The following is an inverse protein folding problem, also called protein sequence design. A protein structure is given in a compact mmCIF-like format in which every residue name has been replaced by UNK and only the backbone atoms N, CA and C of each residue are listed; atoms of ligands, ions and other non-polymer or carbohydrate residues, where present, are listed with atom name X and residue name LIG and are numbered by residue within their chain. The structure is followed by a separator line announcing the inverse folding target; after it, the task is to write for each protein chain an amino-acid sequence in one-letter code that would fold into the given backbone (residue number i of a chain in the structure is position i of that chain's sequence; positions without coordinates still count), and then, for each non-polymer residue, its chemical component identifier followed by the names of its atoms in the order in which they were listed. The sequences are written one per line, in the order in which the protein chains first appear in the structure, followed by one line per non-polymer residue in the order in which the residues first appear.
data_IF_925014331924
#
_entry.id   IF_925014331924
#
_cell.length_a   1.000
_cell.length_b   1.000
_cell.length_c   1.000
_cell.angle_alpha   90.00
_cell.angle_beta   90.00
_cell.angle_gamma   90.00
#
_symmetry.space_group_name_H-M   'P 1'
#
loop_
_entity.id
_entity.type
_entity.pdbx_description
1 polymer ?
#
# COMPACT_ATOMS: atom_id res chain seq x y z
N UNK A 1 8.24 -18.07 -2.16
CA UNK A 1 7.13 -17.24 -1.31
C UNK A 1 5.01 -17.27 -1.43
N UNK A 2 4.79 -18.07 -0.20
CA UNK A 2 3.26 -18.33 -0.88
C UNK A 2 2.72 -16.88 -0.58
N UNK A 3 1.37 -16.86 -1.21
CA UNK A 3 0.81 -15.76 -1.13
C UNK A 3 0.05 -15.06 0.10
N UNK A 4 0.11 -15.81 1.06
CA UNK A 4 -0.58 -15.26 1.78
C UNK A 4 0.47 -14.78 2.65
N UNK A 5 2.34 -14.73 2.87
CA UNK A 5 2.86 -14.23 3.20
C UNK A 5 3.16 -12.69 2.25
N UNK A 6 3.09 -13.05 1.11
CA UNK A 6 3.25 -11.92 0.32
C UNK A 6 2.16 -10.97 0.98
N UNK A 7 0.84 -11.27 0.75
CA UNK A 7 -0.30 -9.94 1.20
C UNK A 7 -0.34 -9.36 2.37
N UNK A 8 0.44 -9.76 3.67
CA UNK A 8 0.72 -9.86 4.88
C UNK A 8 2.34 -8.74 4.78
N UNK A 9 3.05 -9.02 3.93
CA UNK A 9 3.75 -8.01 3.14
C UNK A 9 3.62 -6.92 3.19
N UNK A 10 2.64 -6.77 2.19
CA UNK A 10 1.98 -5.62 1.17
C UNK A 10 1.31 -4.96 2.63
N UNK A 11 0.58 -5.55 3.94
CA UNK A 11 0.37 -4.99 4.93
C UNK A 11 1.12 -4.45 5.21
N UNK A 12 1.92 -5.01 6.00
CA UNK A 12 2.91 -4.52 6.82
C UNK A 12 3.48 -2.94 5.75
N UNK A 13 4.00 -2.65 4.29
CA UNK A 13 4.12 -1.95 3.87
C UNK A 13 3.13 -0.81 3.81
N UNK A 14 1.79 -1.10 3.60
CA UNK A 14 0.55 -0.08 4.18
C UNK A 14 0.56 0.56 5.47
N UNK A 15 1.20 -0.40 6.04
CA UNK A 15 1.42 0.18 7.79
C UNK A 15 2.50 1.53 7.95
N UNK A 16 3.94 0.80 7.60
CA UNK A 16 4.66 2.37 7.13
C UNK A 16 4.23 2.73 6.57
N UNK A 17 3.87 3.08 5.11
CA UNK A 17 3.56 4.25 4.31
C UNK A 17 2.20 5.03 5.53
N UNK A 18 1.53 4.48 5.94
CA UNK A 18 0.48 5.53 6.63
C UNK A 18 1.04 6.00 8.10
N UNK A 19 2.30 5.44 8.61
CA UNK A 19 3.15 6.10 9.61
C UNK A 19 3.79 7.15 9.12
N UNK A 20 4.35 7.00 8.03
CA UNK A 20 5.26 8.15 7.38
C UNK A 20 4.13 9.29 6.89
N UNK A 21 2.89 8.99 6.68
CA UNK A 21 2.37 9.77 6.24
C UNK A 21 1.71 10.90 7.22
N UNK A 22 1.44 10.06 8.26
CA UNK A 22 1.20 11.03 9.60
C UNK A 22 2.32 11.75 10.32
N UNK A 23 3.56 10.92 10.19
CA UNK A 23 4.63 11.30 11.44
C UNK A 23 5.65 12.35 10.23
N UNK A 24 5.23 12.31 9.04
CA UNK A 24 6.23 12.76 8.03
C UNK A 24 7.87 12.29 8.53
N UNK A 25 8.02 10.94 9.12
CA UNK A 25 9.49 10.56 9.25
C UNK A 25 10.19 9.81 7.60
N UNK A 26 11.41 9.59 7.95
CA UNK A 26 12.21 8.73 7.25
C UNK A 26 11.58 7.19 6.87
N UNK A 27 10.79 7.28 5.80
CA UNK A 27 10.84 5.56 5.72
C UNK A 27 11.39 4.36 6.07
N UNK A 28 12.81 4.43 5.84
CA UNK A 28 13.94 3.50 5.96
C UNK A 28 14.20 3.21 7.68
N UNK A 29 13.93 4.59 8.37
CA UNK A 29 14.10 4.75 10.07
C UNK A 29 12.66 3.86 10.12
N UNK A 30 11.69 4.02 9.68
CA UNK A 30 10.48 3.39 9.88
C UNK A 30 10.24 1.71 10.20
N UNK A 31 11.06 1.81 9.09
CA UNK A 31 11.02 0.13 8.55
C UNK A 31 12.03 -0.21 9.69
N UNK A 32 13.46 0.03 9.60
CA UNK A 32 14.06 -0.31 10.84
C UNK A 32 13.64 -0.40 11.81
N UNK A 33 13.06 0.34 12.36
CA UNK A 33 12.07 -0.24 13.78
C UNK A 33 11.19 -0.93 13.78
N UNK A 34 10.32 -1.13 12.68
CA UNK A 34 9.68 -2.29 12.59
C UNK A 34 10.01 -3.46 12.35
N UNK A 35 11.04 -3.87 11.21
CA UNK A 35 11.69 -4.97 11.56
C UNK A 35 12.73 -5.35 12.43
N UNK A 36 12.66 -4.61 13.63
CA UNK A 36 13.67 -4.65 14.94
C UNK A 36 12.29 -4.89 16.02
N UNK A 37 11.17 -4.47 15.95
CA UNK A 37 10.45 -4.48 16.71
C UNK A 37 9.12 -5.28 16.88
N UNK A 38 8.98 -5.62 15.38
CA UNK A 38 7.54 -6.39 15.06
C UNK A 38 7.53 -7.54 14.47
N UNK A 39 8.96 -8.02 13.94
CA UNK A 39 9.25 -9.44 13.06
C UNK A 39 9.18 -10.34 14.44
N UNK A 40 8.07 -11.43 14.20
CA UNK A 40 8.25 -12.60 14.70
C UNK A 40 7.87 -12.37 15.95
N UNK A 41 7.28 -10.78 16.27
CA UNK A 41 6.62 -10.22 17.60
C UNK A 41 5.08 -10.99 17.46
N UNK A 42 4.62 -11.65 19.06
CA UNK A 42 3.35 -12.16 19.04
C UNK A 42 2.32 -11.14 19.00
N UNK A 43 1.36 -10.63 18.20
CA UNK A 43 -0.15 -10.03 18.02
C UNK A 43 -0.63 -10.13 19.40
N UNK A 44 -1.10 -9.51 20.54
CA UNK A 44 -2.07 -9.73 21.53
C UNK A 44 -2.10 -11.03 22.49
N UNK A 45 -2.99 -11.23 23.14
CA UNK A 45 -2.95 -12.73 23.22
C UNK A 45 -2.95 -13.62 21.97
N UNK A 46 -3.11 -13.72 21.26
CA UNK A 46 -3.71 -14.74 20.40
C UNK A 46 -3.14 -15.39 20.00
N UNK A 47 -1.39 -15.63 20.14
CA UNK A 47 -0.15 -16.48 20.01
C UNK A 47 0.23 -16.06 18.29
N UNK A 48 -0.55 -15.25 17.50
CA UNK A 48 0.38 -14.72 16.08
C UNK A 48 0.77 -14.28 16.39
N UNK A 49 2.39 -14.93 15.17
CA UNK A 49 3.28 -14.00 15.27
C UNK A 49 3.01 -12.92 13.93
N UNK A 50 3.17 -11.96 13.80
CA UNK A 50 3.57 -10.74 12.29
C UNK A 50 4.18 -11.57 12.00
N UNK A 51 4.25 -12.48 10.53
CA UNK A 51 4.61 -12.77 9.75
C UNK A 51 5.02 -12.53 8.40
N UNK A 52 6.07 -11.52 8.70
CA UNK A 52 6.12 -10.63 6.72
C UNK A 52 7.33 -11.33 5.83
N UNK A 53 7.36 -10.91 4.64
CA UNK A 53 8.98 -11.51 4.32
C UNK A 53 9.87 -10.05 4.49
N UNK A 54 10.85 -9.83 5.46
CA UNK A 54 11.68 -8.73 4.88
C UNK A 54 12.54 -8.13 3.34
N UNK A 55 13.01 -9.69 3.04
CA UNK A 55 13.34 -9.21 1.33
C UNK A 55 12.40 -7.89 0.89
N UNK A 56 11.54 -9.25 0.87
CA UNK A 56 9.86 -8.47 0.24
C UNK A 56 9.41 -6.88 0.77
N UNK A 57 9.54 -6.80 1.71
CA UNK A 57 9.21 -5.45 2.27
C UNK A 57 10.20 -4.24 2.16
N UNK A 58 11.37 -5.19 1.73
CA UNK A 58 12.29 -4.26 1.44
C UNK A 58 12.35 -3.61 -0.03
N UNK A 59 11.90 -4.51 -1.01
CA UNK A 59 11.52 -4.23 -2.37
C UNK A 59 10.51 -3.58 -2.48
N UNK A 60 9.13 -3.58 -1.69
CA UNK A 60 8.03 -2.77 -1.30
C UNK A 60 8.32 -1.23 -1.30
N UNK A 61 9.33 -0.82 -0.32
CA UNK A 61 9.52 0.05 0.26
C UNK A 61 10.51 0.96 -0.94
N UNK A 62 11.45 0.38 -1.59
CA UNK A 62 12.32 0.47 -2.17
C UNK A 62 11.77 1.38 -3.88
N UNK A 63 10.33 0.45 -4.12
CA UNK A 63 9.06 0.89 -5.39
C UNK A 63 8.60 2.13 -4.55
N UNK A 64 8.14 2.28 -3.49
CA UNK A 64 7.28 3.76 -2.68
C UNK A 64 8.33 4.34 -2.81
N UNK A 65 9.76 4.01 -2.88
CA UNK A 65 10.52 5.67 -2.46
C UNK A 65 10.57 6.36 -3.99
N UNK A 66 10.29 5.07 -5.14
CA UNK A 66 10.95 5.69 -6.55
C UNK A 66 9.51 6.48 -7.59
N UNK A 67 8.51 6.29 -6.15
CA UNK A 67 7.12 7.06 -7.44
C UNK A 67 7.50 8.51 -6.22
N UNK A 68 6.82 9.55 -7.33
CA UNK A 68 6.84 11.58 -6.56
C UNK A 68 5.28 10.78 -5.92
N UNK A 69 5.23 11.21 -4.86
CA UNK A 69 3.86 11.28 -4.24
C UNK A 69 2.94 12.59 -4.88
N UNK A 70 3.75 13.43 -4.72
CA UNK A 70 3.18 14.69 -5.36
C UNK A 70 2.33 14.26 -7.00
N UNK A 71 2.83 14.40 -7.52
CA UNK A 71 2.94 13.61 -9.02
C UNK A 71 1.51 12.61 -8.80
N UNK A 72 1.80 11.63 -8.44
CA UNK A 72 0.71 10.60 -8.29
C UNK A 72 -0.60 11.43 -7.61
N UNK A 73 -0.60 12.16 -6.60
CA UNK A 73 -1.59 12.69 -6.06
C UNK A 73 -2.08 14.17 -7.17
N UNK A 74 -1.50 14.81 -8.29
CA UNK A 74 -1.97 15.16 -9.04
C UNK A 74 -3.03 14.48 -10.05
N UNK A 75 -2.46 13.35 -10.25
CA UNK A 75 -2.76 12.74 -11.45
C UNK A 75 -4.37 11.87 -11.04
N UNK A 76 -3.86 11.91 -10.07
CA UNK A 76 -5.44 11.21 -9.27
C UNK A 76 -6.65 12.07 -9.04
N UNK A 77 -6.11 13.43 -8.92
CA UNK A 77 -6.92 14.80 -8.49
C UNK A 77 -7.85 14.92 -9.95
N UNK A 78 -7.38 14.51 -11.00
CA UNK A 78 -6.97 14.84 -12.84
C UNK A 78 -8.30 13.65 -13.06
N UNK A 79 -8.25 12.64 -12.47
CA UNK A 79 -9.15 11.54 -13.32
C UNK A 79 -10.32 11.28 -12.36
N UNK A 80 -10.43 11.88 -10.82
CA UNK A 80 -12.01 11.89 -10.52
C UNK A 80 -12.14 13.50 -10.21
N UNK A 81 -13.43 13.56 -10.15
CA UNK A 81 -14.26 14.85 -10.15
C UNK A 81 -14.36 14.73 -8.64
N UNK A 82 -13.86 14.67 -7.17
CA UNK A 82 -14.54 14.41 -5.85
C UNK A 82 -14.17 16.04 -5.32
N UNK A 83 -14.71 16.17 -4.54
CA UNK A 83 -15.01 17.53 -3.27
C UNK A 83 -13.78 17.47 -2.69
N UNK A 84 -13.10 16.89 -2.51
CA UNK A 84 -12.17 16.10 -1.82
C UNK A 84 -11.31 15.69 -2.19
N UNK A 85 -9.99 16.58 -2.69
CA UNK A 85 -8.70 16.32 -2.90
C UNK A 85 -7.79 15.08 -2.94
N UNK A 86 -7.17 14.00 -3.12
CA UNK A 86 -6.00 13.07 -2.47
C UNK A 86 -5.33 13.48 -1.56
N UNK A 87 -4.87 14.55 -0.97
CA UNK A 87 -4.34 15.10 0.11
C UNK A 87 -4.84 14.55 1.08
N UNK A 88 -6.31 15.41 1.12
CA UNK A 88 -7.35 15.12 2.24
C UNK A 88 -7.95 14.13 2.31
N UNK A 89 -7.46 13.14 1.99
CA UNK A 89 -7.97 11.39 1.89
C UNK A 89 -7.43 10.70 3.42
N UNK A 90 -8.13 9.94 4.21
CA UNK A 90 -8.02 9.45 5.14
C UNK A 90 -6.99 8.43 4.57
N UNK A 91 -6.09 8.96 5.46
CA UNK A 91 -4.33 8.23 5.59
C UNK A 91 -4.16 6.95 5.19
N UNK A 92 -5.30 5.90 5.57
CA UNK A 92 -5.35 4.41 5.49
C UNK A 92 -5.44 4.68 3.72
N UNK A 93 -6.60 5.35 3.23
CA UNK A 93 -6.68 5.28 2.21
C UNK A 93 -5.76 5.57 1.15
N UNK A 94 -5.12 6.86 1.62
CA UNK A 94 -3.93 7.07 0.96
C UNK A 94 -2.71 6.08 1.13
N UNK A 95 -2.38 5.34 1.78
CA UNK A 95 -1.53 4.74 2.23
C UNK A 95 -1.65 3.16 1.34
N UNK A 96 -3.24 2.55 0.97
CA UNK A 96 -3.17 1.75 0.20
C UNK A 96 -2.96 2.03 -1.27
N UNK A 97 -3.57 2.92 -1.75
CA UNK A 97 -3.39 3.60 -3.10
C UNK A 97 -2.00 3.96 -3.69
N UNK A 98 -1.07 4.21 -2.62
CA UNK A 98 0.41 5.19 -3.14
C UNK A 98 1.23 3.32 -3.22
N UNK A 99 1.07 2.80 -2.13
CA UNK A 99 1.61 1.51 -1.97
C UNK A 99 1.22 0.02 -3.37
N UNK A 100 -0.37 0.26 -3.64
CA UNK A 100 -0.71 -0.44 -4.37
C UNK A 100 0.31 0.08 -5.94
N UNK A 101 -0.27 1.32 -5.79
CA UNK A 101 0.50 1.98 -7.80
C UNK A 101 2.37 1.56 -7.33
N UNK A 102 3.17 1.91 -6.53
CA UNK A 102 4.71 1.62 -6.63
C UNK A 102 4.25 0.37 -6.78
N UNK A 103 4.01 -0.51 -6.52
CA UNK A 103 4.02 -1.59 -6.81
C UNK A 103 3.64 -2.34 -8.43
N UNK A 104 2.44 -1.82 -8.52
CA UNK A 104 2.10 -2.18 -9.74
C UNK A 104 2.79 -1.80 -11.06
N UNK A 105 3.19 -1.06 -11.05
CA UNK A 105 4.51 0.37 -12.02
C UNK A 105 5.59 -0.32 -12.00
N UNK A 106 5.72 -1.64 -11.09
CA UNK A 106 7.25 -2.40 -11.51
C UNK A 106 6.96 -3.74 -11.90
N UNK A 107 5.51 -4.02 -12.01
CA UNK A 107 4.97 -5.39 -11.93
C UNK A 107 5.13 -5.53 -13.79
N UNK A 108 5.18 -6.87 -13.98
CA UNK A 108 4.81 -7.40 -15.48
C UNK A 108 3.54 -7.49 -15.30
N UNK A 109 2.83 -7.18 -16.66
CA UNK A 109 1.58 -7.07 -17.15
C UNK A 109 0.69 -8.83 -16.64
N UNK A 110 1.89 -9.99 -16.97
CA UNK A 110 1.29 -11.22 -16.76
C UNK A 110 0.56 -11.24 -14.99
N UNK A 111 1.09 -10.53 -14.21
CA UNK A 111 0.94 -10.33 -13.24
C UNK A 111 -0.07 -9.35 -12.09
N UNK A 112 0.12 -8.28 -13.18
CA UNK A 112 -0.36 -7.43 -12.65
C UNK A 112 -2.08 -7.56 -12.03
N UNK A 113 -2.74 -8.31 -12.53
CA UNK A 113 -3.81 -8.83 -12.47
C UNK A 113 -4.41 -9.04 -10.57
N UNK A 114 -3.29 -9.91 -10.24
CA UNK A 114 -2.90 -10.70 -9.35
C UNK A 114 -2.98 -9.90 -8.11
N UNK A 115 -1.95 -9.10 -8.17
CA UNK A 115 -1.28 -8.10 -7.32
C UNK A 115 -2.21 -7.27 -7.18
N UNK A 116 -3.14 -6.47 -8.36
CA UNK A 116 -4.47 -5.65 -7.96
C UNK A 116 -5.52 -6.15 -6.81
N UNK A 117 -6.01 -7.74 -7.39
CA UNK A 117 -6.77 -7.77 -6.56
C UNK A 117 -6.24 -8.55 -4.96
N UNK A 118 -5.24 -8.80 -4.95
CA UNK A 118 -4.61 -8.83 -3.59
C UNK A 118 -4.79 -7.38 -2.84
N UNK A 119 -4.44 -6.23 -3.27
CA UNK A 119 -4.58 -4.99 -2.82
C UNK A 119 -5.96 -4.58 -2.38
N UNK A 120 -6.61 -5.17 -3.40
CA UNK A 120 -8.32 -4.89 -3.17
C UNK A 120 -8.57 -5.46 -2.34
N UNK A 121 -8.52 -7.20 -1.62
CA UNK A 121 -8.87 -8.02 -0.04
C UNK A 121 -7.90 -7.45 0.81
N UNK A 122 -7.22 -6.60 0.54
CA UNK A 122 -6.28 -6.17 1.83
C UNK A 122 -7.44 -4.81 2.11
N UNK A 123 -7.78 -4.06 1.09
CA UNK A 123 -8.21 -3.12 1.37
C UNK A 123 -9.54 -3.38 2.35
N UNK A 124 -10.27 -4.80 2.08
CA UNK A 124 -11.70 -4.88 2.52
C UNK A 124 -11.68 -4.83 3.69
N UNK A 125 -10.53 -5.37 4.05
CA UNK A 125 -10.44 -5.69 5.81
C UNK A 125 -9.92 -4.53 6.63
N UNK A 126 -9.83 -3.03 5.97
CA UNK A 126 -9.64 -1.69 6.60
C UNK A 126 -10.45 -0.64 6.52
N UNK A 127 -11.26 -0.92 5.37
CA UNK A 127 -12.27 0.30 4.63
C UNK A 127 -13.67 -0.42 4.15
N UNK A 128 -14.17 0.43 4.13
CA UNK A 128 -15.46 0.55 3.89
C UNK A 128 -15.90 -0.17 2.54
N UNK A 129 -16.75 -0.81 2.05
CA UNK A 129 -17.42 -1.62 1.09
C UNK A 129 -17.22 -0.05 -0.14
N UNK A 130 -17.81 0.93 0.03
CA UNK A 130 -17.54 2.20 -0.88
C UNK A 130 -16.28 2.17 -0.99
N UNK A 131 -15.09 2.36 0.06
CA UNK A 131 -13.91 3.25 -0.04
C UNK A 131 -12.97 1.84 -0.66
N UNK A 132 -13.30 0.66 -0.68
CA UNK A 132 -13.35 -0.32 -1.44
C UNK A 132 -13.06 -0.52 -2.90
N UNK A 133 -14.70 0.27 -3.34
CA UNK A 133 -15.12 0.18 -4.65
C UNK A 133 -14.47 1.57 -5.35
N UNK A 134 -14.30 2.83 -4.62
CA UNK A 134 -13.41 4.19 -5.15
C UNK A 134 -12.14 3.53 -5.32
N UNK A 135 -10.92 2.89 -4.18
CA UNK A 135 -9.90 2.50 -4.34
C UNK A 135 -9.61 1.75 -5.47
N UNK A 136 -10.53 0.61 -5.96
CA UNK A 136 -10.50 0.34 -7.58
C UNK A 136 -10.59 0.90 -8.16
N UNK A 137 -11.73 1.67 -8.27
CA UNK A 137 -11.31 2.64 -9.68
C UNK A 137 -10.21 3.87 -9.93
N UNK A 138 -9.71 3.96 -8.94
CA UNK A 138 -8.57 5.18 -8.95
C UNK A 138 -7.61 3.98 -9.75
N UNK A 139 -7.06 2.63 -9.04
CA UNK A 139 -6.20 2.25 -9.21
C UNK A 139 -6.74 1.61 -10.59
N UNK A 140 -7.57 1.43 -11.35
CA UNK A 140 -7.81 0.46 -12.42
C UNK A 140 -7.48 1.77 -13.55
N UNK A 141 -7.97 3.66 -13.34
CA UNK A 141 -7.61 4.21 -13.89
C UNK A 141 -5.91 4.60 -14.08
N UNK A 142 -5.49 4.20 -13.13
CA UNK A 142 -4.34 4.47 -12.95
C UNK A 142 -3.16 4.03 -13.80
N UNK A 143 -3.29 2.41 -13.77
CA UNK A 143 -2.79 1.47 -14.15
C UNK A 143 -3.08 0.50 -15.62
N UNK A 144 -4.84 0.99 -15.78
CA UNK A 144 -4.65 0.24 -17.34
C UNK A 144 -5.41 1.25 -18.21
N UNK A 145 -5.96 2.56 -17.83
CA UNK A 145 -5.88 3.47 -18.57
C UNK A 145 -4.81 4.33 -19.39
N UNK A 146 -3.76 4.06 -18.17
CA UNK A 146 -2.45 4.91 -18.45
C UNK A 146 -1.93 4.51 -19.67
N UNK A 147 -1.68 4.99 -20.62
CA UNK A 147 -0.99 4.25 -22.04
C UNK A 147 -0.30 5.57 -22.48
#
# INVERSE_FOLDING_TARGET
MDNKIKSKTRLAAIQLVSQQLVNNQDIDTIKDDFDKYYRNTIIDNTSEKIEYNVNFLSKLVSYYKDIDVKNVSDQINKLIEFDRKFEKWDTINKAIILVAISELKKSEKNIIKIIFNDYLEISKSFVNLQDTKFINAILDKMIYEKK
#
